data_IF_156349723600
#
_entry.id   IF_156349723600
#
_cell.length_a   1.000
_cell.length_b   1.000
_cell.length_c   1.000
_cell.angle_alpha   90.00
_cell.angle_beta   90.00
_cell.angle_gamma   90.00
#
_symmetry.space_group_name_H-M   'P 1'
#
loop_
_entity.id
_entity.type
_entity.pdbx_description
1 polymer ?
#
# COMPACT_ATOMS: atom_id res chain seq x y z
N UNK A 1 -10.48 10.53 13.43
CA UNK A 1 -9.97 10.87 12.37
C UNK A 1 -9.49 9.32 11.80
N UNK A 2 -8.70 8.79 12.09
CA UNK A 2 -8.11 7.47 11.64
C UNK A 2 -9.10 6.39 10.19
N UNK A 3 -10.38 6.41 11.26
CA UNK A 3 -11.55 5.60 10.39
C UNK A 3 -12.02 6.92 8.97
N UNK A 4 -12.30 7.94 9.49
CA UNK A 4 -12.96 8.79 8.89
C UNK A 4 -12.19 9.02 7.34
N UNK A 5 -10.80 8.83 7.80
CA UNK A 5 -9.98 9.03 6.96
C UNK A 5 -9.61 7.74 5.65
N UNK A 6 -9.90 6.62 6.24
CA UNK A 6 -10.31 5.15 5.42
C UNK A 6 -11.14 5.86 4.96
N UNK A 7 -12.27 5.39 5.33
CA UNK A 7 -13.72 5.60 4.75
C UNK A 7 -14.05 6.61 3.66
N UNK A 8 -13.30 7.73 3.82
CA UNK A 8 -13.34 8.56 2.32
C UNK A 8 -12.61 8.39 0.94
N UNK A 9 -11.27 7.82 1.95
CA UNK A 9 -10.21 7.34 0.53
C UNK A 9 -11.05 6.06 0.43
N UNK A 10 -11.53 5.02 0.69
CA UNK A 10 -11.95 3.82 -0.10
C UNK A 10 -13.18 4.14 -0.94
N UNK A 11 -14.15 5.17 -0.25
CA UNK A 11 -14.91 5.57 -1.37
C UNK A 11 -14.55 6.30 -2.79
N UNK A 12 -13.66 6.93 -2.52
CA UNK A 12 -12.90 7.37 -3.27
C UNK A 12 -12.09 6.85 -4.41
N UNK A 13 -11.43 5.71 -4.07
CA UNK A 13 -10.82 4.57 -4.51
C UNK A 13 -11.88 3.88 -5.23
N UNK A 14 -13.51 3.23 -4.71
CA UNK A 14 -14.18 3.10 -5.33
C UNK A 14 -15.04 4.07 -6.35
N UNK A 15 -15.22 5.13 -6.41
CA UNK A 15 -15.38 5.99 -7.41
C UNK A 15 -14.49 5.73 -8.87
N UNK A 16 -13.43 5.95 -8.55
CA UNK A 16 -12.33 6.00 -9.24
C UNK A 16 -12.58 4.50 -10.36
N UNK A 17 -12.62 3.78 -9.39
CA UNK A 17 -12.62 2.36 -10.26
C UNK A 17 -13.77 2.66 -11.18
N UNK A 18 -14.99 3.06 -10.73
CA UNK A 18 -16.11 2.98 -11.22
C UNK A 18 -16.26 3.46 -12.89
N UNK A 19 -15.61 4.22 -12.80
CA UNK A 19 -15.59 5.44 -13.49
C UNK A 19 -14.67 4.72 -15.00
N UNK A 20 -13.32 3.86 -13.98
CA UNK A 20 -12.69 3.13 -15.36
C UNK A 20 -13.39 2.24 -15.92
N UNK A 21 -14.43 1.86 -15.18
CA UNK A 21 -14.43 0.29 -16.30
C UNK A 21 -15.72 0.80 -17.55
N UNK A 22 -15.89 1.69 -17.56
CA UNK A 22 -16.79 2.37 -19.06
C UNK A 22 -15.66 2.28 -19.85
N UNK A 23 -15.85 1.64 -21.12
CA UNK A 23 -15.05 1.56 -21.92
C UNK A 23 -15.57 2.90 -23.04
N UNK A 24 -13.78 3.40 -23.44
CA UNK A 24 -13.55 4.41 -24.39
C UNK A 24 -13.15 5.45 -23.66
N UNK A 25 -13.34 5.79 -22.41
CA UNK A 25 -13.17 6.41 -21.00
C UNK A 25 -11.71 6.52 -20.33
N UNK A 26 -10.69 7.30 -21.27
CA UNK A 26 -9.42 7.34 -20.24
C UNK A 26 -9.26 8.22 -18.62
N UNK A 27 -9.74 7.16 -18.24
CA UNK A 27 -9.60 7.54 -16.90
C UNK A 27 -8.80 7.92 -15.87
N UNK A 28 -8.27 8.89 -15.16
CA UNK A 28 -6.85 9.07 -14.80
C UNK A 28 -6.41 8.45 -13.65
N UNK A 29 -7.14 7.09 -13.78
CA UNK A 29 -7.06 6.10 -12.75
C UNK A 29 -5.58 4.98 -13.00
N UNK A 30 -5.36 4.83 -13.93
CA UNK A 30 -4.42 3.89 -14.36
C UNK A 30 -2.75 4.40 -14.46
N UNK A 31 -3.13 5.75 -14.35
CA UNK A 31 -1.74 5.94 -13.53
C UNK A 31 -0.79 5.73 -12.41
N UNK A 32 0.19 4.81 -12.63
CA UNK A 32 0.48 4.56 -11.54
C UNK A 32 1.25 5.52 -10.32
N UNK A 33 1.83 6.82 -10.76
CA UNK A 33 2.30 7.78 -10.08
C UNK A 33 0.67 8.46 -9.41
N UNK A 34 -0.51 8.17 -10.12
CA UNK A 34 -1.28 8.46 -9.06
C UNK A 34 -2.04 7.87 -8.07
N UNK A 35 -1.97 6.64 -7.92
CA UNK A 35 -1.91 5.26 -6.91
C UNK A 35 -0.73 5.47 -5.92
N UNK A 36 0.11 5.47 -6.51
CA UNK A 36 1.05 5.50 -5.60
C UNK A 36 1.04 7.32 -4.53
N UNK A 37 0.76 8.14 -5.05
CA UNK A 37 0.66 9.09 -4.40
C UNK A 37 -0.89 9.10 -3.24
N UNK A 38 -1.70 8.19 -3.71
CA UNK A 38 -2.54 7.81 -2.27
C UNK A 38 -2.24 6.92 -1.67
N UNK A 39 -1.05 5.70 -2.04
CA UNK A 39 -1.10 4.87 -1.02
C UNK A 39 0.35 5.04 -0.20
N UNK A 40 1.17 5.82 -0.53
CA UNK A 40 2.50 6.13 0.19
C UNK A 40 1.51 7.40 1.61
N UNK A 41 1.18 8.29 1.53
CA UNK A 41 0.68 9.24 2.64
C UNK A 41 0.23 7.89 3.67
N UNK A 42 -0.83 7.16 3.14
CA UNK A 42 -1.90 6.13 3.95
C UNK A 42 -0.53 5.06 4.54
N UNK A 43 0.40 4.98 4.31
CA UNK A 43 1.46 3.94 4.72
C UNK A 43 2.26 4.69 5.88
N UNK A 44 2.69 6.11 5.40
CA UNK A 44 3.48 6.53 5.98
C UNK A 44 2.52 7.40 7.70
N UNK A 45 1.19 7.39 7.67
CA UNK A 45 0.79 7.46 8.86
C UNK A 45 0.44 6.32 9.50
N UNK A 46 0.10 4.89 9.30
CA UNK A 46 0.28 3.91 9.83
C UNK A 46 1.56 3.89 11.01
N UNK A 47 2.78 4.28 9.52
CA UNK A 47 4.15 3.62 10.40
C UNK A 47 4.63 5.00 11.33
N UNK A 48 4.22 6.27 11.08
CA UNK A 48 4.63 7.13 12.06
C UNK A 48 4.00 6.67 13.60
N UNK A 49 2.06 6.54 13.56
CA UNK A 49 1.64 6.10 14.54
C UNK A 49 2.38 4.98 15.18
N UNK A 50 2.68 3.89 14.64
CA UNK A 50 3.07 2.44 14.85
C UNK A 50 4.74 2.90 15.70
N UNK A 51 5.14 3.55 15.24
CA UNK A 51 6.74 4.25 15.89
C UNK A 51 6.30 4.88 17.06
N UNK A 52 5.43 6.12 17.03
CA UNK A 52 4.86 7.05 18.21
C UNK A 52 4.26 5.84 19.44
N UNK A 53 3.55 5.13 18.78
CA UNK A 53 2.83 3.93 20.30
C UNK A 53 3.84 3.48 21.40
N UNK A 54 5.21 2.42 20.87
CA UNK A 54 5.89 2.49 21.44
C UNK A 54 7.30 2.00 20.27
N UNK A 55 8.23 2.61 20.71
CA UNK A 55 9.60 2.52 19.83
C UNK A 55 10.27 0.90 20.70
N UNK A 56 10.47 0.65 21.73
CA UNK A 56 10.77 -0.55 22.15
C UNK A 56 10.11 -2.03 21.81
N UNK A 57 8.47 -1.55 21.51
CA UNK A 57 7.73 -2.74 21.36
C UNK A 57 8.03 -3.02 20.12
N UNK A 58 8.49 -1.99 19.50
CA UNK A 58 8.63 -2.18 17.80
C UNK A 58 9.77 -2.82 16.96
N UNK A 59 10.50 -2.36 18.18
CA UNK A 59 11.94 -3.05 18.25
C UNK A 59 12.50 -3.96 18.43
N UNK A 60 11.19 -4.66 19.55
CA UNK A 60 10.94 -6.14 19.78
C UNK A 60 10.10 -6.95 18.64
N UNK A 61 9.17 -6.14 18.18
CA UNK A 61 8.60 -6.95 16.93
C UNK A 61 9.13 -7.06 15.32
N UNK A 62 10.41 -6.41 15.38
CA UNK A 62 11.58 -6.30 14.45
C UNK A 62 12.14 -7.54 14.07
N UNK A 63 11.97 -8.43 15.23
CA UNK A 63 12.71 -9.64 15.93
C UNK A 63 11.89 -10.73 16.51
N UNK A 64 11.40 -11.18 15.77
CA UNK A 64 10.76 -12.64 16.08
C UNK A 64 11.55 -13.36 17.73
N UNK A 65 11.03 -13.18 18.86
CA UNK A 65 11.63 -13.57 20.14
C UNK A 65 12.52 -15.01 20.37
N UNK A 66 13.13 -15.70 19.24
CA UNK A 66 13.76 -16.75 19.12
C UNK A 66 14.60 -16.94 17.92
N UNK A 67 15.46 -15.50 17.72
CA UNK A 67 16.36 -15.70 16.69
C UNK A 67 17.72 -15.70 18.10
N UNK A 68 18.64 -16.65 17.24
CA UNK A 68 19.92 -16.80 17.91
C UNK A 68 20.92 -15.51 17.84
N UNK A 69 21.44 -14.64 18.91
CA UNK A 69 22.14 -13.55 18.99
C UNK A 69 22.73 -13.49 17.96
N UNK A 70 23.50 -14.64 16.89
CA UNK A 70 24.22 -14.08 15.67
C UNK A 70 23.89 -13.76 14.37
N UNK A 71 22.41 -13.63 14.39
CA UNK A 71 21.38 -13.73 13.06
C UNK A 71 20.72 -12.42 13.63
N UNK A 72 21.21 -12.33 14.41
CA UNK A 72 20.22 -10.41 14.93
C UNK A 72 20.82 -9.39 13.91
N UNK A 73 22.05 -9.04 13.36
CA UNK A 73 22.49 -8.45 12.84
C UNK A 73 22.13 -8.26 10.91
N UNK A 74 22.07 -9.77 10.61
CA UNK A 74 21.46 -10.12 9.56
C UNK A 74 19.84 -9.48 9.19
N UNK A 75 19.34 -9.47 9.90
CA UNK A 75 17.48 -9.63 10.31
C UNK A 75 17.08 -8.27 10.10
N UNK A 76 17.81 -7.54 10.54
CA UNK A 76 17.49 -5.82 10.89
C UNK A 76 17.66 -5.61 9.60
N UNK A 77 17.98 -5.46 8.55
CA UNK A 77 18.34 -5.11 7.23
C UNK A 77 17.56 -5.78 6.61
N UNK A 78 16.80 -6.57 6.50
CA UNK A 78 15.67 -7.59 5.87
C UNK A 78 14.71 -6.98 6.15
N UNK A 79 14.24 -6.60 7.51
CA UNK A 79 13.05 -6.27 7.84
C UNK A 79 12.83 -4.50 7.44
N UNK A 80 14.00 -4.03 7.65
CA UNK A 80 13.48 -2.59 6.98
C UNK A 80 13.82 -2.69 5.16
N UNK A 81 14.27 -3.77 4.51
CA UNK A 81 13.67 -3.49 3.36
C UNK A 81 11.83 -4.43 3.12
N UNK A 82 11.76 -5.23 3.97
CA UNK A 82 10.39 -5.73 3.97
C UNK A 82 9.47 -4.31 4.52
N UNK A 83 9.83 -3.51 5.43
CA UNK A 83 9.52 -2.48 5.49
C UNK A 83 8.59 -1.33 4.65
N UNK A 84 9.80 -1.38 3.07
CA UNK A 84 9.93 -0.36 2.41
C UNK A 84 9.16 -0.93 1.19
N UNK A 85 8.98 -2.16 1.46
CA UNK A 85 8.30 -3.18 0.09
C UNK A 85 6.56 -2.80 0.11
N UNK A 86 6.41 -2.96 1.70
CA UNK A 86 5.24 -2.92 1.95
C UNK A 86 3.80 -1.88 1.31
N UNK A 87 4.83 -0.44 1.06
CA UNK A 87 3.23 0.54 0.16
C UNK A 87 3.77 0.34 -0.98
N UNK A 88 4.65 -0.05 -1.85
CA UNK A 88 5.05 -0.50 -2.85
C UNK A 88 3.92 -1.78 -3.43
N UNK A 89 4.09 -3.10 -2.26
CA UNK A 89 2.93 -3.99 -3.11
C UNK A 89 1.96 -3.60 -2.88
N UNK A 90 0.92 -2.85 -1.87
CA UNK A 90 -0.40 -2.21 -1.68
C UNK A 90 -0.51 -1.43 -3.21
N UNK A 91 -0.06 -0.16 -3.67
CA UNK A 91 0.32 0.42 -4.88
C UNK A 91 0.22 -0.72 -5.86
N UNK A 92 0.73 -1.77 -6.10
CA UNK A 92 0.89 -2.45 -7.35
C UNK A 92 -0.98 -3.31 -6.80
N UNK A 93 -0.88 -3.66 -6.61
CA UNK A 93 -2.00 -4.72 -6.08
C UNK A 93 -3.39 -3.84 -6.51
N UNK A 94 -3.33 -2.43 -6.50
CA UNK A 94 -4.14 -1.14 -6.84
C UNK A 94 -4.28 -1.23 -8.35
N UNK A 95 -3.21 -0.58 -8.56
CA UNK A 95 -2.61 -0.39 -10.00
C UNK A 95 -2.99 -1.73 -11.12
N UNK A 96 -2.46 -3.24 -10.94
CA UNK A 96 -2.54 -4.21 -11.71
C UNK A 96 -4.31 -4.56 -11.83
N UNK A 97 -5.08 -4.42 -10.45
CA UNK A 97 -6.47 -4.35 -10.89
C UNK A 97 -7.14 -3.94 -11.67
N UNK A 98 -7.01 -2.85 -11.34
CA UNK A 98 -7.61 -1.67 -12.10
C UNK A 98 -6.95 -1.55 -13.88
N UNK A 99 -5.82 -1.76 -14.34
CA UNK A 99 -5.26 -2.03 -15.46
C UNK A 99 -5.81 -3.13 -15.59
N UNK A 100 -5.94 -3.87 -15.30
CA UNK A 100 -6.15 -5.52 -15.71
C UNK A 100 -7.75 -5.23 -16.13
N UNK A 101 -8.56 -4.39 -15.73
CA UNK A 101 -9.94 -4.39 -15.93
C UNK A 101 -10.18 -3.80 -17.38
N UNK A 102 -9.16 -2.42 -17.09
CA UNK A 102 -9.80 -1.65 -18.36
C UNK A 102 -8.94 -2.38 -19.61
N UNK A 103 -7.59 -2.94 -19.82
CA UNK A 103 -7.43 -4.12 -20.52
C UNK A 103 -8.35 -5.25 -21.13
N UNK A 104 -9.32 -5.87 -20.29
CA UNK A 104 -10.22 -6.76 -20.36
C UNK A 104 -11.06 -5.87 -21.47
N UNK A 105 -11.71 -4.90 -20.69
CA UNK A 105 -12.85 -4.49 -21.44
C UNK A 105 -12.85 -3.80 -22.72
N UNK A 106 -11.20 -3.10 -22.84
CA UNK A 106 -11.15 -2.47 -24.40
C UNK A 106 -10.56 -4.22 -25.18
N UNK A 107 -10.26 -4.94 -24.76
CA UNK A 107 -9.96 -6.30 -25.63
C UNK A 107 -11.63 -6.94 -25.98
N UNK A 108 -12.57 -7.23 -24.87
CA UNK A 108 -13.46 -7.62 -25.18
C UNK A 108 -14.64 -7.17 -26.20
N UNK A 109 -14.72 -5.60 -26.29
CA UNK A 109 -14.90 -4.78 -27.06
C UNK A 109 -14.65 -4.27 -28.58
#
# INVERSE_FOLDING_TARGET
VKLYLLISLMFMIMMMNWMSLIPYIFGPSPHLFMIFTLAFPMWLSTEIMRTKKNISLRLAEMLPARTPGFLIPLMIPIEITSLLIRPLTLTLRLSINIMAGSLISTLMT
#
